data_IF_995188381066
#
_entry.id   IF_995188381066
#
_cell.length_a   1.000
_cell.length_b   1.000
_cell.length_c   1.000
_cell.angle_alpha   90.00
_cell.angle_beta   90.00
_cell.angle_gamma   90.00
#
_symmetry.space_group_name_H-M   'P 1'
#
loop_
_entity.id
_entity.type
_entity.pdbx_description
1 polymer ?
#
# COMPACT_ATOMS: atom_id res chain seq x y z
N UNK A 1 -7.16 3.23 -18.10
CA UNK A 1 -5.83 2.72 -17.97
C UNK A 1 -5.43 2.48 -19.38
N UNK A 2 -4.00 2.64 -19.74
CA UNK A 2 -3.65 2.48 -20.56
C UNK A 2 -3.08 1.11 -21.38
N UNK A 3 -2.91 0.83 -22.56
CA UNK A 3 -1.95 -1.06 -22.47
C UNK A 3 -0.83 -1.00 -23.32
N UNK A 4 -0.25 -2.18 -22.52
CA UNK A 4 1.10 -2.37 -22.22
C UNK A 4 1.03 -3.37 -22.47
N UNK A 5 2.42 -4.17 -23.84
CA UNK A 5 2.70 -5.21 -23.92
C UNK A 5 3.80 -5.16 -22.65
N UNK A 6 4.07 -6.72 -22.29
CA UNK A 6 4.82 -6.92 -21.40
C UNK A 6 5.09 -8.29 -21.23
N UNK A 7 6.61 -9.42 -20.91
CA UNK A 7 5.97 -10.93 -20.69
C UNK A 7 6.32 -10.82 -19.17
N UNK A 8 5.39 -11.53 -19.06
CA UNK A 8 4.75 -12.15 -17.86
C UNK A 8 4.82 -13.85 -17.15
N UNK A 9 5.77 -14.10 -16.29
CA UNK A 9 5.70 -15.69 -15.62
C UNK A 9 4.36 -15.94 -15.67
N UNK A 10 3.96 -16.61 -16.16
CA UNK A 10 2.32 -17.70 -16.27
C UNK A 10 2.16 -18.21 -14.95
N UNK A 11 3.00 -19.06 -14.30
CA UNK A 11 3.00 -19.68 -12.77
C UNK A 11 3.06 -18.32 -11.70
N UNK A 12 3.39 -17.39 -11.89
CA UNK A 12 3.10 -16.11 -11.05
C UNK A 12 1.48 -15.30 -10.74
N UNK A 13 1.89 -15.03 -12.02
CA UNK A 13 0.36 -14.64 -12.68
C UNK A 13 -1.03 -15.58 -12.21
N UNK A 14 -0.86 -16.83 -12.13
CA UNK A 14 -2.00 -17.91 -11.93
C UNK A 14 -1.54 -17.86 -10.76
N UNK A 15 -0.79 -17.98 -9.93
CA UNK A 15 -0.79 -17.96 -8.03
C UNK A 15 -1.34 -16.86 -8.14
N UNK A 16 -1.44 -15.61 -8.69
CA UNK A 16 -1.47 -14.24 -7.90
C UNK A 16 -3.10 -14.25 -8.75
N UNK A 17 -3.96 -14.61 -9.50
CA UNK A 17 -4.96 -15.14 -9.54
C UNK A 17 -5.63 -15.81 -8.74
N UNK A 18 -5.37 -16.67 -8.09
CA UNK A 18 -5.65 -17.97 -7.04
C UNK A 18 -5.58 -16.93 -6.01
N UNK A 19 -4.58 -16.27 -5.24
CA UNK A 19 -4.39 -14.96 -4.08
C UNK A 19 -5.94 -14.33 -3.85
N UNK A 20 -5.81 -13.56 -5.31
CA UNK A 20 -6.72 -12.56 -5.61
C UNK A 20 -8.53 -12.72 -5.57
N UNK A 21 -8.35 -14.11 -6.33
CA UNK A 21 -9.44 -14.23 -6.79
C UNK A 21 -9.82 -13.78 -8.56
N UNK A 22 -9.26 -13.93 -8.95
CA UNK A 22 -9.40 -13.07 -10.43
C UNK A 22 -9.63 -13.88 -11.03
N UNK A 23 -10.77 -13.75 -12.00
CA UNK A 23 -11.29 -14.40 -13.40
C UNK A 23 -10.71 -13.93 -14.47
N UNK A 24 -9.82 -12.86 -14.52
CA UNK A 24 -9.17 -12.84 -15.78
C UNK A 24 -7.47 -12.15 -15.39
N UNK A 25 -7.07 -12.57 -16.38
CA UNK A 25 -5.11 -11.73 -16.13
C UNK A 25 -5.56 -10.15 -16.15
N UNK A 26 -6.20 -8.90 -16.56
CA UNK A 26 -6.33 -8.18 -16.54
C UNK A 26 -7.15 -7.51 -15.12
N UNK A 27 -7.39 -8.55 -14.25
CA UNK A 27 -8.00 -8.48 -13.02
C UNK A 27 -6.96 -8.56 -12.05
N UNK A 28 -6.16 -9.58 -12.41
CA UNK A 28 -4.78 -10.09 -11.52
C UNK A 28 -3.80 -9.32 -11.35
N UNK A 29 -3.59 -8.42 -12.47
CA UNK A 29 -2.27 -8.20 -12.70
C UNK A 29 -2.94 -6.59 -11.68
N UNK A 30 -3.89 -6.14 -12.10
CA UNK A 30 -4.29 -4.65 -11.83
C UNK A 30 -4.80 -4.90 -10.16
N UNK A 31 -5.19 -5.88 -9.99
CA UNK A 31 -5.46 -5.99 -8.14
C UNK A 31 -3.88 -6.07 -8.04
N UNK A 32 -2.83 -7.35 -8.11
CA UNK A 32 -1.76 -6.79 -7.53
C UNK A 32 -0.96 -5.80 -7.56
N UNK A 33 -1.23 -4.90 -8.51
CA UNK A 33 -0.58 -3.58 -8.34
C UNK A 33 -1.13 -2.74 -7.25
N UNK A 34 -2.68 -2.90 -7.55
CA UNK A 34 -2.98 -2.02 -6.42
C UNK A 34 -3.05 -2.74 -4.91
N UNK A 35 -2.80 -3.97 -4.48
CA UNK A 35 -2.44 -4.17 -3.32
C UNK A 35 -0.62 -4.25 -3.11
N UNK A 36 0.03 -3.67 -3.95
CA UNK A 36 1.34 -3.59 -3.10
C UNK A 36 1.65 -1.56 -3.32
N UNK A 37 0.34 -0.93 -3.73
CA UNK A 37 0.53 0.32 -3.51
C UNK A 37 -0.27 0.35 -2.11
N UNK A 38 -1.48 -0.47 -1.51
CA UNK A 38 -1.69 -0.10 -0.47
C UNK A 38 -0.89 -1.02 0.83
N UNK A 39 -0.59 -1.50 0.19
CA UNK A 39 0.83 -2.42 2.05
C UNK A 39 1.30 -1.35 1.96
N UNK A 40 2.16 -0.29 0.86
CA UNK A 40 3.32 0.61 1.22
C UNK A 40 2.41 1.70 1.80
N UNK A 41 1.28 2.04 1.75
CA UNK A 41 0.49 2.96 2.02
C UNK A 41 0.15 2.84 3.69
N UNK A 42 -0.09 1.64 3.83
CA UNK A 42 -0.16 1.16 4.84
C UNK A 42 1.02 1.05 5.55
N UNK A 43 2.00 0.59 5.51
CA UNK A 43 3.27 0.73 5.74
C UNK A 43 4.19 2.08 6.13
N UNK A 44 3.84 2.86 5.24
CA UNK A 44 3.99 4.47 5.60
C UNK A 44 2.92 4.89 6.66
N UNK A 45 1.68 4.78 6.89
CA UNK A 45 1.27 5.07 7.83
C UNK A 45 1.45 4.51 9.00
N UNK A 46 2.14 3.50 9.25
CA UNK A 46 2.16 2.24 10.25
C UNK A 46 4.17 3.04 10.65
N UNK A 47 4.45 3.91 10.26
CA UNK A 47 5.55 4.07 10.47
C UNK A 47 5.53 5.82 10.85
N UNK A 48 4.85 6.30 9.96
CA UNK A 48 4.10 7.48 10.69
C UNK A 48 3.60 7.20 12.27
N UNK A 49 3.13 6.34 12.73
CA UNK A 49 2.57 6.57 13.65
C UNK A 49 3.51 5.86 15.09
N UNK A 50 4.25 5.36 14.57
CA UNK A 50 6.02 4.50 15.11
C UNK A 50 6.43 6.11 15.74
N UNK A 51 6.90 6.87 14.72
CA UNK A 51 7.98 7.52 14.73
C UNK A 51 7.69 8.91 15.02
N UNK A 52 6.35 9.05 14.99
CA UNK A 52 5.37 10.61 15.36
C UNK A 52 5.49 11.67 14.27
N UNK A 53 6.77 11.12 13.06
CA UNK A 53 7.17 12.04 11.67
C UNK A 53 6.20 12.59 11.04
N UNK A 54 6.55 14.23 11.38
CA UNK A 54 5.08 15.47 10.29
C UNK A 54 4.44 15.29 11.18
N UNK A 55 3.80 15.11 12.65
CA UNK A 55 3.32 15.11 13.53
C UNK A 55 3.97 16.12 15.34
N UNK A 56 3.24 16.93 15.36
CA UNK A 56 3.71 18.00 16.64
C UNK A 56 4.10 17.39 18.12
N UNK A 57 3.13 16.11 18.28
CA UNK A 57 3.16 14.99 18.94
C UNK A 57 4.47 14.76 19.63
N UNK A 58 5.30 14.84 19.20
CA UNK A 58 6.68 14.70 19.98
C UNK A 58 7.16 16.05 20.53
N UNK A 59 6.28 17.06 20.17
CA UNK A 59 7.15 18.02 20.81
C UNK A 59 6.26 18.27 22.52
N UNK A 60 7.02 17.80 23.45
CA UNK A 60 6.31 18.50 24.92
C UNK A 60 5.80 19.53 25.10
N UNK A 61 6.69 20.62 24.55
CA UNK A 61 6.40 21.92 24.40
C UNK A 61 4.34 22.30 24.25
N UNK A 62 4.54 21.85 22.67
CA UNK A 62 3.38 22.08 22.15
C UNK A 62 2.04 20.97 22.56
N UNK A 63 2.76 20.02 23.50
CA UNK A 63 1.39 19.05 24.20
C UNK A 63 1.01 19.65 25.67
N UNK A 64 2.18 20.71 25.74
CA UNK A 64 1.76 20.79 27.32
C UNK A 64 0.86 22.28 27.42
N UNK A 65 0.87 23.00 25.91
CA UNK A 65 0.38 24.28 25.52
C UNK A 65 -1.14 24.14 24.95
N UNK A 66 -1.34 22.67 24.33
CA UNK A 66 -2.95 22.25 23.62
C UNK A 66 -3.74 21.95 24.66
N UNK A 67 -3.85 21.27 26.31
CA UNK A 67 -4.24 20.84 27.13
C UNK A 67 -4.52 21.78 28.65
N UNK A 68 -4.30 23.26 27.65
CA UNK A 68 -5.01 24.33 29.15
C UNK A 68 -6.02 24.67 28.56
#
# INVERSE_FOLDING_TARGET
MTKRLIDIDDDLLEEVRSLIGASTMKEAVNGALRHVVDFELRLQHVRRLLTLEGTDLADEQIMRDTWR
#
